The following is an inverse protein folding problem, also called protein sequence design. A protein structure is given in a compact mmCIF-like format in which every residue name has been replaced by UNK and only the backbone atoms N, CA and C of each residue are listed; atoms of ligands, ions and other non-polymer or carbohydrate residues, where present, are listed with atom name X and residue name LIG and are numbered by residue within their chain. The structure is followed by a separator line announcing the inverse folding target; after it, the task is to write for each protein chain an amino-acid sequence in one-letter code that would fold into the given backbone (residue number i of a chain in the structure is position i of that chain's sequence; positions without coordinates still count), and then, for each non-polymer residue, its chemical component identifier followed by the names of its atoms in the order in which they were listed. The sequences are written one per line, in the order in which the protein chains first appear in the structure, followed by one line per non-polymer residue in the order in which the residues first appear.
data_IF_791345597034
#
_entry.id   IF_791345597034
#
_cell.length_a   1.000
_cell.length_b   1.000
_cell.length_c   1.000
_cell.angle_alpha   90.00
_cell.angle_beta   90.00
_cell.angle_gamma   90.00
#
_symmetry.space_group_name_H-M   'P 1'
#
loop_
_entity.id
_entity.type
_entity.pdbx_description
1 polymer ?
#
# COMPACT_ATOMS: atom_id res chain seq x y z
N UNK A 1 13.75 -1.91 23.45
CA UNK A 1 13.23 -1.28 22.62
C UNK A 1 13.42 0.47 22.56
N UNK A 2 13.69 1.00 21.51
CA UNK A 2 13.55 2.83 21.80
C UNK A 2 12.41 2.73 21.82
N UNK A 3 11.71 3.67 22.61
CA UNK A 3 10.40 4.72 22.44
C UNK A 3 10.39 5.35 21.33
N UNK A 4 10.00 5.16 20.15
CA UNK A 4 9.96 5.72 19.09
C UNK A 4 8.22 6.81 19.25
N UNK A 5 8.53 7.74 20.01
CA UNK A 5 7.57 9.00 20.19
C UNK A 5 7.17 9.06 18.77
N UNK A 6 6.38 8.98 18.28
CA UNK A 6 5.51 9.23 16.86
C UNK A 6 6.31 11.31 16.67
N UNK A 7 7.10 11.03 16.01
CA UNK A 7 7.19 12.74 15.41
C UNK A 7 6.39 13.04 14.56
N UNK A 8 5.59 12.08 13.95
CA UNK A 8 4.70 12.38 12.67
C UNK A 8 3.50 13.17 13.03
N UNK A 9 3.46 14.74 12.69
CA UNK A 9 2.52 15.59 13.02
C UNK A 9 0.99 15.46 11.95
N UNK A 10 0.03 15.48 12.06
CA UNK A 10 -1.09 15.95 11.28
C UNK A 10 -0.40 17.10 10.25
N UNK A 11 -0.45 16.94 8.95
CA UNK A 11 -0.26 18.04 7.63
C UNK A 11 -1.17 18.65 7.73
N UNK A 12 -1.36 20.22 8.01
CA UNK A 12 -1.81 21.35 8.15
C UNK A 12 -2.29 21.60 7.15
N UNK A 13 -2.38 21.14 6.34
CA UNK A 13 -3.03 21.89 5.03
C UNK A 13 -2.55 20.58 4.16
N UNK A 14 -3.63 20.67 2.81
CA UNK A 14 -3.62 19.38 1.61
C UNK A 14 -2.44 19.36 1.48
N UNK A 15 -1.91 20.25 0.49
CA UNK A 15 -0.50 20.52 -0.04
C UNK A 15 0.35 19.78 0.98
N UNK A 16 0.45 19.73 2.21
CA UNK A 16 1.30 19.20 3.06
C UNK A 16 1.28 18.07 3.08
N UNK A 17 -0.28 17.55 3.07
CA UNK A 17 -0.34 16.16 3.24
C UNK A 17 0.01 15.12 1.84
N UNK A 18 0.22 16.11 0.90
CA UNK A 18 0.19 15.49 -0.18
C UNK A 18 1.72 15.45 -0.12
N UNK A 19 2.79 16.32 0.03
CA UNK A 19 4.00 16.82 -0.30
C UNK A 19 4.90 15.13 0.75
N UNK A 20 4.03 15.90 1.96
CA UNK A 20 4.77 14.95 3.15
C UNK A 20 4.75 13.68 2.81
N UNK A 21 3.44 12.97 1.99
CA UNK A 21 2.98 11.52 2.06
C UNK A 21 4.19 10.63 1.37
N UNK A 22 4.62 9.74 2.30
CA UNK A 22 5.56 8.62 1.93
C UNK A 22 5.31 7.64 1.55
N UNK A 23 5.91 6.48 0.49
CA UNK A 23 5.34 5.04 0.33
C UNK A 23 6.23 4.29 1.47
N UNK A 24 5.51 4.08 2.63
CA UNK A 24 6.28 3.28 4.01
C UNK A 24 6.29 1.83 3.64
N UNK A 25 7.24 0.78 3.80
CA UNK A 25 7.82 -0.15 4.13
C UNK A 25 7.88 -1.09 5.06
N UNK A 26 7.51 -0.28 6.12
CA UNK A 26 7.82 -1.33 7.74
C UNK A 26 7.01 -0.45 8.70
N UNK A 27 6.20 -1.39 9.29
CA UNK A 27 5.49 -0.59 10.23
C UNK A 27 5.66 -1.09 11.33
N UNK A 28 5.54 -0.05 12.53
CA UNK A 28 4.91 -0.70 14.04
C UNK A 28 4.11 -1.79 14.00
N UNK A 29 4.39 -2.53 15.38
CA UNK A 29 3.30 -3.46 15.79
C UNK A 29 1.73 -2.73 16.24
N UNK A 30 1.74 -1.73 16.30
CA UNK A 30 0.98 -0.93 16.77
C UNK A 30 -0.75 -0.84 16.45
N UNK A 31 -1.28 -1.68 16.27
CA UNK A 31 -3.02 -1.64 15.63
C UNK A 31 -3.48 -0.40 15.44
N UNK A 32 -3.65 -0.14 14.50
CA UNK A 32 -4.75 1.17 14.36
C UNK A 32 -6.37 0.77 14.49
N UNK A 33 -7.28 1.54 15.38
CA UNK A 33 -8.31 1.24 16.11
C UNK A 33 -9.40 0.98 14.62
N UNK A 34 -10.60 0.66 15.03
CA UNK A 34 -11.56 0.23 13.77
C UNK A 34 -12.20 1.70 13.32
N UNK A 35 -12.41 2.42 14.18
CA UNK A 35 -13.40 3.62 13.84
C UNK A 35 -12.37 4.47 13.04
N UNK A 36 -11.00 4.74 13.80
CA UNK A 36 -9.71 5.53 12.70
C UNK A 36 -9.94 4.49 11.35
N UNK A 37 -9.87 3.33 10.85
CA UNK A 37 -10.42 2.82 9.63
C UNK A 37 -11.39 3.33 8.52
N UNK A 38 -12.53 3.23 9.83
CA UNK A 38 -13.88 3.80 9.44
C UNK A 38 -14.15 5.00 8.57
N UNK A 39 -13.01 5.68 9.46
CA UNK A 39 -13.39 7.43 9.31
C UNK A 39 -12.26 7.50 7.89
N UNK A 40 -11.34 7.08 7.64
CA UNK A 40 -10.54 7.47 6.49
C UNK A 40 -11.72 6.68 5.48
N UNK A 41 -12.08 5.25 5.20
CA UNK A 41 -12.80 5.11 4.06
C UNK A 41 -13.88 5.77 3.95
N UNK A 42 -14.75 6.22 4.68
CA UNK A 42 -15.23 7.47 4.84
C UNK A 42 -15.53 8.49 3.65
N UNK A 43 -14.09 8.95 4.26
CA UNK A 43 -13.54 10.18 3.79
C UNK A 43 -13.26 9.56 2.01
N UNK A 44 -12.65 8.62 1.94
CA UNK A 44 -11.96 8.07 0.55
C UNK A 44 -12.82 8.07 -0.35
N UNK A 45 -14.24 7.50 0.39
CA UNK A 45 -15.16 7.08 -0.88
C UNK A 45 -15.82 8.37 -1.28
N UNK A 46 -15.38 9.67 -0.63
CA UNK A 46 -16.14 10.73 -1.62
C UNK A 46 -15.20 11.26 -2.80
N UNK A 47 -14.40 10.24 -3.32
CA UNK A 47 -13.50 10.13 -4.74
C UNK A 47 -14.34 10.22 -5.67
N UNK A 48 -14.42 10.89 -7.05
CA UNK A 48 -14.87 10.83 -7.85
C UNK A 48 -14.62 9.71 -8.85
N UNK A 49 -16.09 8.83 -9.41
CA UNK A 49 -16.29 7.70 -10.12
C UNK A 49 -16.81 8.13 -11.69
N UNK A 50 -16.60 7.40 -12.75
CA UNK A 50 -17.25 7.67 -13.50
C UNK A 50 -18.64 7.78 -13.36
N UNK A 51 -19.54 8.60 -13.84
CA UNK A 51 -20.95 8.56 -13.32
C UNK A 51 -21.63 8.30 -12.02
N UNK A 52 -20.43 8.76 -11.35
CA UNK A 52 -20.96 8.82 -9.30
C UNK A 52 -21.06 7.54 -9.34
N UNK A 53 -20.12 6.29 -10.08
CA UNK A 53 -20.83 5.09 -9.97
C UNK A 53 -20.52 4.30 -8.58
N UNK A 54 -19.41 4.86 -8.05
CA UNK A 54 -18.82 4.27 -6.74
C UNK A 54 -18.64 3.22 -6.79
N UNK A 55 -17.90 2.12 -7.32
CA UNK A 55 -17.58 0.82 -7.65
C UNK A 55 -17.31 -0.09 -6.66
N UNK A 56 -16.10 0.55 -5.65
CA UNK A 56 -15.11 -0.13 -5.05
C UNK A 56 -15.62 -0.98 -3.96
N UNK A 57 -15.38 -1.72 -4.01
CA UNK A 57 -15.87 -2.92 -3.13
C UNK A 57 -14.20 -2.88 -2.17
N UNK A 58 -14.30 -2.61 -1.11
CA UNK A 58 -13.25 -2.88 -0.20
C UNK A 58 -13.20 -3.74 0.90
N UNK A 59 -12.30 -4.80 1.23
CA UNK A 59 -11.90 -5.64 2.22
C UNK A 59 -11.14 -5.13 3.23
N UNK A 60 -11.08 -4.67 4.09
CA UNK A 60 -9.95 -4.23 5.09
C UNK A 60 -9.53 -6.11 6.31
N UNK A 61 -8.69 -6.64 6.48
CA UNK A 61 -7.89 -7.53 7.28
C UNK A 61 -7.06 -6.60 8.07
N UNK A 62 -7.49 -6.99 9.47
CA UNK A 62 -6.53 -6.86 10.65
C UNK A 62 -6.60 -8.33 11.55
N UNK A 63 -6.08 -8.36 12.54
CA UNK A 63 -5.08 -9.35 13.54
C UNK A 63 -5.17 -10.61 12.71
N UNK A 64 -5.61 -12.04 13.06
CA UNK A 64 -5.03 -13.35 12.36
C UNK A 64 -5.56 -13.48 11.24
N UNK A 65 -6.47 -12.43 10.80
CA UNK A 65 -6.76 -12.66 9.11
C UNK A 65 -5.67 -11.87 8.38
N UNK A 66 -5.38 -11.10 8.77
CA UNK A 66 -4.37 -10.53 7.82
C UNK A 66 -3.29 -11.30 8.13
N UNK A 67 -2.94 -11.38 9.15
CA UNK A 67 -1.34 -13.03 8.91
C UNK A 67 -1.95 -14.15 7.95
N UNK A 68 -2.53 -14.99 8.33
CA UNK A 68 -3.14 -15.90 7.29
C UNK A 68 -3.03 -15.29 6.03
N UNK A 69 -3.92 -14.76 5.59
CA UNK A 69 -3.79 -14.18 3.88
C UNK A 69 -2.28 -13.45 3.62
N UNK A 70 -1.30 -13.19 4.85
CA UNK A 70 -0.07 -12.58 4.32
C UNK A 70 0.92 -13.68 4.35
N UNK A 71 0.36 -15.00 5.10
CA UNK A 71 0.96 -16.08 5.28
C UNK A 71 0.93 -16.46 3.77
N UNK A 72 -0.39 -17.40 3.55
CA UNK A 72 -0.98 -17.33 2.38
C UNK A 72 -0.11 -17.16 0.78
N UNK A 73 -0.30 -15.56 1.04
CA UNK A 73 0.95 -15.16 0.01
C UNK A 73 2.40 -15.38 0.16
N UNK A 74 2.71 -15.49 1.07
CA UNK A 74 4.19 -16.01 1.02
C UNK A 74 4.56 -16.97 0.49
N UNK A 75 3.55 -18.38 0.39
CA UNK A 75 3.64 -19.53 0.22
C UNK A 75 3.48 -19.64 -1.12
N UNK A 76 2.69 -18.71 -1.56
CA UNK A 76 2.56 -18.91 -2.90
C UNK A 76 3.47 -17.98 -3.38
N UNK A 77 4.09 -16.88 -3.09
CA UNK A 77 5.49 -16.21 -4.13
C UNK A 77 6.40 -17.27 -4.04
N UNK A 78 6.73 -17.89 -2.90
CA UNK A 78 7.86 -19.05 -2.67
C UNK A 78 7.73 -19.85 -3.92
N UNK A 79 6.00 -20.43 -4.44
CA UNK A 79 5.96 -21.08 -5.93
C UNK A 79 6.70 -20.53 -6.73
N UNK A 80 6.32 -22.15 -8.51
CA UNK A 80 7.16 -21.40 -8.97
C UNK A 80 5.95 -20.22 -10.02
N UNK A 81 6.78 -18.93 -10.28
CA UNK A 81 5.94 -17.97 -10.57
C UNK A 81 5.29 -18.38 -11.52
N UNK A 82 5.30 -19.13 -12.54
CA UNK A 82 4.83 -19.80 -13.92
C UNK A 82 3.60 -20.34 -13.77
N UNK A 83 3.09 -20.53 -12.62
CA UNK A 83 1.84 -21.09 -11.64
C UNK A 83 0.84 -20.31 -11.68
N UNK A 84 1.46 -18.52 -11.84
CA UNK A 84 0.18 -17.75 -11.42
C UNK A 84 0.24 -16.65 -13.01
N UNK A 85 -1.18 -17.13 -13.26
CA UNK A 85 -1.30 -15.34 -13.96
C UNK A 85 -2.17 -14.11 -13.26
N UNK A 86 -2.02 -13.29 -13.63
CA UNK A 86 -2.72 -11.99 -12.65
C UNK A 86 -4.11 -12.48 -13.63
N UNK A 87 -5.42 -11.93 -13.25
CA UNK A 87 -6.28 -11.77 -13.65
C UNK A 87 -6.59 -10.37 -14.76
N UNK A 88 -5.76 -9.66 -14.43
CA UNK A 88 -5.73 -8.68 -15.30
C UNK A 88 -4.12 -8.27 -15.66
N UNK A 89 -3.44 -7.88 -16.79
CA UNK A 89 -1.94 -6.94 -16.45
C UNK A 89 -2.00 -5.82 -16.25
N UNK A 90 -1.53 -5.72 -15.22
CA UNK A 90 -1.23 -4.12 -14.38
C UNK A 90 -0.57 -3.06 -14.94
N UNK A 91 0.51 -4.12 -15.40
CA UNK A 91 1.70 -3.14 -15.97
C UNK A 91 2.01 -4.12 -17.59
N UNK A 92 2.63 -2.84 -18.19
CA UNK A 92 3.22 -2.94 -19.57
C UNK A 92 4.06 -4.39 -19.45
N UNK A 93 3.75 -4.62 -21.02
CA UNK A 93 4.73 -5.83 -21.04
C UNK A 93 6.38 -5.66 -21.40
N UNK A 94 6.44 -3.93 -21.68
CA UNK A 94 7.71 -3.55 -22.26
C UNK A 94 7.96 -2.48 -21.51
N UNK A 95 8.89 -1.98 -20.60
CA UNK A 95 9.08 -0.85 -19.64
C UNK A 95 9.98 -0.40 -20.94
N UNK A 96 9.35 1.28 -21.66
CA UNK A 96 10.78 2.03 -21.92
C UNK A 96 11.31 2.98 -21.05
N UNK A 97 12.31 3.42 -21.57
CA UNK A 97 13.17 4.81 -20.80
C UNK A 97 12.19 5.71 -20.74
N UNK A 98 12.17 6.69 -19.58
CA UNK A 98 12.84 6.45 -18.43
C UNK A 98 12.68 5.33 -17.28
N UNK A 99 11.11 5.00 -17.43
CA UNK A 99 10.99 4.08 -16.77
C UNK A 99 11.19 3.06 -16.30
N UNK A 100 12.00 2.35 -17.02
CA UNK A 100 12.39 1.27 -16.67
C UNK A 100 14.05 1.32 -15.85
N UNK A 101 14.44 2.50 -16.06
CA UNK A 101 15.83 2.85 -15.00
C UNK A 101 15.29 3.45 -13.68
N UNK A 102 14.38 4.46 -13.83
CA UNK A 102 13.47 4.48 -12.69
C UNK A 102 12.91 3.69 -11.82
N UNK A 103 12.28 2.42 -11.99
CA UNK A 103 11.49 1.45 -11.10
C UNK A 103 12.51 0.81 -10.62
N UNK A 104 13.77 0.49 -11.47
CA UNK A 104 15.05 -0.08 -10.89
C UNK A 104 16.00 0.29 -9.48
N UNK A 105 15.98 2.07 -9.83
CA UNK A 105 16.62 2.45 -9.11
C UNK A 105 16.05 2.62 -8.19
N UNK A 106 14.71 2.94 -7.62
CA UNK A 106 13.38 2.96 -6.76
C UNK A 106 13.65 2.08 -5.84
N UNK A 107 13.62 0.67 -6.47
CA UNK A 107 12.95 -0.88 -5.99
C UNK A 107 14.32 -0.79 -5.22
N UNK A 108 15.73 -0.09 -5.36
CA UNK A 108 17.10 -0.56 -4.63
C UNK A 108 17.35 0.18 -3.67
N UNK A 109 17.33 1.53 -4.06
CA UNK A 109 17.29 2.46 -2.77
C UNK A 109 15.90 2.19 -2.09
N UNK A 110 15.09 1.85 -2.10
CA UNK A 110 13.77 1.21 -1.25
C UNK A 110 13.88 0.08 0.00
N UNK A 111 14.57 -0.30 -0.60
CA UNK A 111 14.72 -2.18 -0.26
C UNK A 111 16.33 -2.10 0.67
N UNK A 112 17.30 -1.69 -0.06
CA UNK A 112 18.69 -1.15 0.67
C UNK A 112 18.17 -0.60 1.99
N UNK A 113 17.08 0.00 2.10
CA UNK A 113 16.88 0.89 3.91
C UNK A 113 16.68 -0.14 4.72
N UNK A 114 15.79 -0.89 4.42
CA UNK A 114 14.93 -2.16 5.17
C UNK A 114 16.16 -3.35 6.11
#
# INVERSE_FOLDING_TARGET
MKDHDSTWKAAPTVSAAITTRHSIRRFLSTPVSRTQVEQILALACRSPSGTNMQPWHVWVLAGERKRALSSALGVAHDQDPSTWQPEHRYYPKEFKEPYRSRRRKVGWDLYGLL
#
